data_IF_373505782994
#
_entry.id   IF_373505782994
#
_cell.length_a   1.000
_cell.length_b   1.000
_cell.length_c   1.000
_cell.angle_alpha   90.00
_cell.angle_beta   90.00
_cell.angle_gamma   90.00
#
_symmetry.space_group_name_H-M   'P 1'
#
loop_
_entity.id
_entity.type
_entity.pdbx_description
1 polymer ?
#
# COMPACT_ATOMS: atom_id res chain seq x y z
N UNK A 1 -22.91 31.74 -11.33
CA UNK A 1 -21.68 30.84 -12.13
C UNK A 1 -22.29 29.63 -11.90
N UNK A 2 -22.40 28.66 -12.81
CA UNK A 2 -23.12 27.40 -12.96
C UNK A 2 -21.58 26.28 -12.59
N UNK A 3 -20.67 26.70 -12.97
CA UNK A 3 -19.41 26.47 -12.78
C UNK A 3 -18.20 26.90 -11.97
N UNK A 4 -17.47 26.27 -11.06
CA UNK A 4 -16.64 27.09 -10.48
C UNK A 4 -15.18 26.01 -10.58
N UNK A 5 -13.63 26.80 -10.54
CA UNK A 5 -12.48 25.90 -10.78
C UNK A 5 -11.84 26.07 -9.55
N UNK A 6 -11.39 24.65 -9.17
CA UNK A 6 -10.46 24.22 -7.68
C UNK A 6 -8.66 24.49 -8.32
N UNK A 7 -7.83 25.10 -8.22
CA UNK A 7 -6.35 25.07 -8.49
C UNK A 7 -5.88 24.53 -7.09
N UNK A 8 -5.44 23.50 -7.22
CA UNK A 8 -4.39 22.72 -6.61
C UNK A 8 -3.19 22.04 -6.76
N UNK A 9 -2.26 22.09 -5.94
CA UNK A 9 -1.04 21.22 -5.99
C UNK A 9 -1.00 20.09 -5.65
N UNK A 10 -0.11 19.34 -6.26
CA UNK A 10 0.41 17.99 -6.48
C UNK A 10 1.78 17.63 -6.14
N UNK A 11 2.22 16.98 -5.56
CA UNK A 11 3.53 16.73 -5.87
C UNK A 11 4.02 16.27 -6.60
N UNK A 12 5.38 15.57 -7.37
CA UNK A 12 5.95 14.56 -8.32
C UNK A 12 5.38 13.36 -8.06
N UNK A 13 5.59 12.73 -7.12
CA UNK A 13 5.75 11.47 -6.86
C UNK A 13 3.95 10.88 -6.76
N UNK A 14 2.83 11.79 -7.00
CA UNK A 14 1.26 11.66 -6.60
C UNK A 14 0.69 12.08 -8.07
N UNK A 15 1.48 12.79 -8.55
CA UNK A 15 0.83 13.73 -9.87
C UNK A 15 0.84 12.41 -11.18
N UNK A 16 1.95 11.33 -10.99
CA UNK A 16 1.80 10.48 -11.78
C UNK A 16 0.69 9.41 -11.91
N UNK A 17 0.18 9.52 -10.68
CA UNK A 17 -1.42 8.56 -10.40
C UNK A 17 -2.75 9.33 -11.00
N UNK A 18 -2.22 10.55 -11.25
CA UNK A 18 -3.57 11.64 -11.64
C UNK A 18 -3.90 11.57 -13.26
N UNK A 19 -5.16 11.44 -13.60
CA UNK A 19 -5.28 11.43 -15.04
C UNK A 19 -6.45 12.25 -15.18
N UNK A 20 -6.96 13.16 -16.40
CA UNK A 20 -7.56 14.08 -16.81
C UNK A 20 -9.67 12.82 -16.62
N UNK A 21 -10.55 13.79 -16.31
CA UNK A 21 -12.03 13.04 -15.79
C UNK A 21 -11.66 12.83 -14.22
N UNK A 22 -10.53 12.32 -13.80
CA UNK A 22 -11.07 11.50 -12.74
C UNK A 22 -11.95 12.14 -11.55
N UNK A 23 -12.85 11.46 -10.76
CA UNK A 23 -13.53 12.44 -9.54
C UNK A 23 -13.04 12.55 -8.51
N UNK A 24 -13.68 14.05 -8.25
CA UNK A 24 -12.43 14.44 -7.06
C UNK A 24 -13.80 15.07 -6.10
N UNK A 25 -13.54 14.57 -4.69
CA UNK A 25 -14.56 15.27 -3.68
C UNK A 25 -13.48 16.46 -3.14
N UNK A 26 -14.73 17.12 -3.05
CA UNK A 26 -13.93 18.74 -2.32
C UNK A 26 -14.73 18.85 -1.50
N UNK A 27 -13.70 19.57 -0.33
CA UNK A 27 -14.81 19.97 1.14
C UNK A 27 -14.76 21.75 1.13
N UNK A 28 -15.39 22.70 1.58
CA UNK A 28 -14.79 23.78 1.28
C UNK A 28 -14.99 24.25 2.82
N UNK A 29 -14.29 25.03 3.59
CA UNK A 29 -14.34 25.57 5.29
C UNK A 29 -15.75 26.05 5.36
N UNK A 30 -16.23 27.09 4.23
CA UNK A 30 -17.59 27.52 4.66
C UNK A 30 -18.67 26.50 4.59
N UNK A 31 -18.46 24.94 3.93
CA UNK A 31 -19.69 24.50 3.64
C UNK A 31 -19.49 22.59 4.59
N UNK A 32 -19.16 22.75 5.98
CA UNK A 32 -18.15 21.49 6.18
C UNK A 32 -18.82 20.17 6.35
N UNK A 33 -20.29 20.70 6.23
CA UNK A 33 -21.41 19.37 6.18
C UNK A 33 -21.74 18.90 4.67
N UNK A 34 -21.26 19.60 3.73
CA UNK A 34 -21.57 19.30 2.21
C UNK A 34 -20.47 19.32 1.56
N UNK A 35 -20.11 18.32 0.58
CA UNK A 35 -19.01 17.99 0.02
C UNK A 35 -19.53 18.43 -1.64
N UNK A 36 -18.81 18.89 -2.16
CA UNK A 36 -19.00 18.75 -3.91
C UNK A 36 -18.00 18.32 -4.65
N UNK A 37 -19.01 17.49 -5.52
CA UNK A 37 -18.39 16.39 -6.49
C UNK A 37 -17.73 17.39 -7.92
N UNK A 38 -16.83 16.74 -8.20
CA UNK A 38 -16.08 17.50 -9.66
C UNK A 38 -15.17 16.09 -10.13
N UNK A 39 -14.53 16.79 -11.39
CA UNK A 39 -13.77 16.22 -12.59
C UNK A 39 -11.78 17.01 -12.63
N UNK A 40 -10.94 16.02 -12.68
CA UNK A 40 -9.70 16.45 -13.00
C UNK A 40 -9.76 16.73 -14.45
N UNK A 41 -9.87 18.20 -14.62
CA UNK A 41 -9.98 18.80 -15.88
C UNK A 41 -8.78 18.54 -16.40
N UNK A 42 -7.64 19.00 -15.87
CA UNK A 42 -6.24 19.01 -16.36
C UNK A 42 -5.27 19.47 -15.71
N UNK A 43 -4.50 18.47 -15.52
CA UNK A 43 -2.61 18.99 -15.21
C UNK A 43 -2.15 19.60 -16.17
N UNK A 44 -1.38 21.07 -15.23
CA UNK A 44 -0.60 21.94 -15.88
C UNK A 44 0.73 21.40 -16.09
N UNK A 45 1.19 21.77 -17.22
CA UNK A 45 2.55 20.98 -17.77
C UNK A 45 3.67 21.67 -17.38
N UNK A 46 3.48 22.59 -16.52
CA UNK A 46 4.51 23.66 -16.28
C UNK A 46 4.60 23.46 -14.61
N UNK A 47 5.51 22.73 -13.70
CA UNK A 47 5.76 22.62 -12.49
C UNK A 47 6.36 23.75 -11.70
N UNK A 48 6.12 24.15 -10.41
CA UNK A 48 6.62 25.44 -9.50
C UNK A 48 6.89 24.75 -8.33
N UNK A 49 7.65 25.47 -7.92
CA UNK A 49 8.64 25.42 -6.63
C UNK A 49 8.35 25.62 -5.64
N UNK A 50 7.53 25.04 -4.58
CA UNK A 50 6.82 25.13 -3.42
C UNK A 50 7.57 24.63 -1.98
N UNK A 51 8.25 25.44 -0.85
CA UNK A 51 8.92 25.21 0.46
C UNK A 51 10.01 24.34 -0.06
N UNK A 52 10.59 24.08 -1.60
CA UNK A 52 11.53 23.27 -2.04
C UNK A 52 11.25 21.89 -2.70
N UNK A 53 10.01 21.53 -2.89
CA UNK A 53 9.30 20.29 -3.41
C UNK A 53 8.73 20.95 -4.57
N UNK A 54 9.21 19.89 -5.84
CA UNK A 54 8.10 20.38 -7.27
C UNK A 54 7.30 19.66 -7.25
N UNK A 55 6.04 21.05 -7.28
CA UNK A 55 4.13 20.77 -7.37
C UNK A 55 3.78 21.23 -8.74
N UNK A 56 3.01 20.12 -9.02
CA UNK A 56 2.44 20.20 -10.10
C UNK A 56 0.83 20.81 -10.04
N UNK A 57 0.59 21.53 -10.49
CA UNK A 57 -0.83 22.78 -10.67
C UNK A 57 -2.02 21.61 -11.41
N UNK A 58 -2.97 21.18 -10.64
CA UNK A 58 -3.90 20.30 -11.10
C UNK A 58 -5.32 21.72 -10.73
N UNK A 59 -6.36 21.94 -12.45
CA UNK A 59 -7.54 22.30 -12.38
C UNK A 59 -8.57 21.29 -12.36
N UNK A 60 -9.52 21.84 -11.13
CA UNK A 60 -10.54 20.75 -11.10
C UNK A 60 -11.67 21.74 -11.32
N UNK A 61 -12.60 20.85 -12.30
CA UNK A 61 -13.95 21.31 -12.44
C UNK A 61 -15.23 20.80 -11.48
N UNK A 62 -16.00 22.22 -10.55
CA UNK A 62 -16.89 21.68 -9.50
C UNK A 62 -18.13 22.13 -10.00
N UNK A 63 -19.35 21.54 -10.30
CA UNK A 63 -20.52 21.71 -10.01
C UNK A 63 -21.13 22.73 -9.52
N UNK A 64 -21.73 23.68 -9.63
CA UNK A 64 -22.09 25.00 -7.91
C UNK A 64 -23.25 25.36 -8.93
N UNK A 65 -24.21 24.20 -9.02
CA UNK A 65 -25.81 24.50 -9.75
C UNK A 65 -26.58 25.42 -8.67
N UNK A 66 -26.07 25.11 -7.09
CA UNK A 66 -26.90 25.80 -6.07
C UNK A 66 -26.01 27.84 -5.35
N UNK A 67 -24.67 27.82 -6.75
CA UNK A 67 -24.14 28.91 -6.76
C UNK A 67 -23.97 29.46 -5.50
N UNK A 68 -23.73 28.18 -4.25
CA UNK A 68 -22.56 28.21 -3.20
C UNK A 68 -21.38 28.31 -3.22
N UNK A 69 -20.48 27.86 -4.31
CA UNK A 69 -19.62 27.89 -4.34
C UNK A 69 -18.80 29.79 -4.50
N UNK A 70 -17.87 30.21 -4.13
CA UNK A 70 -17.06 31.42 -4.78
C UNK A 70 -15.74 31.57 -4.92
N UNK A 71 -15.31 32.36 -6.22
CA UNK A 71 -13.82 32.44 -5.82
C UNK A 71 -13.38 32.91 -4.63
N UNK A 72 -12.18 32.67 -4.48
CA UNK A 72 -11.28 32.71 -3.41
C UNK A 72 -11.62 32.30 -1.89
N UNK A 73 -12.19 30.93 -2.07
CA UNK A 73 -12.47 30.09 -1.12
C UNK A 73 -11.43 28.83 -0.62
N UNK A 74 -11.19 28.58 0.48
CA UNK A 74 -10.08 27.31 0.67
C UNK A 74 -10.79 26.47 1.00
N UNK A 75 -10.44 25.30 0.10
CA UNK A 75 -10.86 23.91 -0.06
C UNK A 75 -9.91 22.89 0.12
N UNK A 76 -10.16 21.77 0.06
CA UNK A 76 -9.39 21.19 0.19
C UNK A 76 -10.20 20.11 -0.57
N UNK A 77 -9.12 19.54 -1.68
CA UNK A 77 -9.03 18.34 -2.51
C UNK A 77 -8.55 16.69 -1.99
N UNK A 78 -9.54 15.75 -2.49
CA UNK A 78 -9.64 14.59 -2.16
C UNK A 78 -9.94 14.06 -3.43
N UNK A 79 -8.64 13.52 -4.15
CA UNK A 79 -8.83 12.70 -5.57
C UNK A 79 -9.08 11.29 -5.62
N UNK A 80 -9.47 10.64 -6.07
CA UNK A 80 -10.12 9.11 -5.64
C UNK A 80 -8.67 8.62 -6.85
N UNK A 81 -7.68 8.14 -6.73
CA UNK A 81 -6.73 7.68 -7.64
C UNK A 81 -6.96 5.91 -7.84
N UNK A 82 -7.53 5.83 -7.52
CA UNK A 82 -8.00 4.33 -7.34
C UNK A 82 -8.84 3.43 -6.99
N UNK A 83 -9.73 2.90 -7.07
CA UNK A 83 -11.10 2.23 -6.44
C UNK A 83 -11.30 1.04 -7.23
N UNK A 84 -11.32 -0.14 -6.13
CA UNK A 84 -11.36 -1.77 -6.28
C UNK A 84 -12.81 -2.21 -5.77
N UNK A 85 -14.04 -2.93 -6.58
CA UNK A 85 -14.59 -3.24 -6.00
C UNK A 85 -14.63 -5.15 -6.38
N UNK A 86 -15.24 -5.80 -5.03
CA UNK A 86 -15.52 -6.61 -5.09
C UNK A 86 -14.40 -7.45 -4.90
N UNK A 87 -13.20 -7.03 -4.39
CA UNK A 87 -11.46 -7.69 -4.13
C UNK A 87 -11.35 -8.13 -2.89
N UNK A 88 -10.62 -9.82 -3.52
CA UNK A 88 -9.92 -10.30 -2.28
C UNK A 88 -9.26 -9.50 -1.28
N UNK A 89 -9.67 -8.66 -0.03
CA UNK A 89 -8.10 -8.28 0.63
C UNK A 89 -7.90 -8.68 1.85
N UNK A 90 -6.86 -8.31 2.40
CA UNK A 90 -6.30 -8.66 3.82
C UNK A 90 -6.11 -7.36 4.51
N UNK A 91 -5.99 -7.24 5.88
CA UNK A 91 -5.36 -6.26 6.71
C UNK A 91 -4.07 -6.03 5.98
N UNK A 92 -3.52 -4.55 6.04
CA UNK A 92 -1.96 -4.43 5.32
C UNK A 92 -0.94 -4.82 6.36
N UNK A 93 -1.11 -5.09 7.70
CA UNK A 93 -0.42 -5.34 9.03
C UNK A 93 0.14 -6.99 8.68
N UNK A 94 -0.73 -7.57 8.07
CA UNK A 94 -1.07 -9.26 7.47
C UNK A 94 0.23 -9.96 6.68
N UNK A 95 0.71 -8.84 5.62
CA UNK A 95 1.38 -8.94 4.99
C UNK A 95 2.74 -8.86 5.20
N UNK A 96 4.02 -9.32 4.74
CA UNK A 96 5.13 -9.80 5.24
C UNK A 96 6.47 -9.41 4.33
N UNK A 97 7.46 -9.44 4.10
CA UNK A 97 8.79 -9.06 3.60
C UNK A 97 9.68 -10.16 3.34
N UNK A 98 10.46 -10.40 2.99
CA UNK A 98 11.76 -11.29 2.78
C UNK A 98 12.20 -10.85 4.50
N UNK A 99 12.53 -9.39 4.40
CA UNK A 99 13.01 -9.39 5.79
C UNK A 99 12.24 -9.54 7.54
N UNK A 100 11.26 -9.86 6.95
CA UNK A 100 10.25 -10.21 8.02
C UNK A 100 10.63 -11.22 8.51
N UNK A 101 11.56 -12.52 7.56
CA UNK A 101 11.64 -13.90 7.88
C UNK A 101 12.09 -14.07 9.49
N UNK A 102 13.71 -13.51 9.33
CA UNK A 102 13.77 -13.86 11.19
C UNK A 102 13.23 -14.25 11.77
N UNK A 103 12.16 -12.37 12.30
CA UNK A 103 11.06 -11.90 13.18
C UNK A 103 9.87 -13.40 13.08
N UNK A 104 9.65 -13.71 12.21
CA UNK A 104 8.15 -14.68 11.67
C UNK A 104 8.41 -15.81 12.37
N UNK A 105 9.88 -16.41 12.08
CA UNK A 105 10.18 -17.61 12.43
C UNK A 105 10.13 -17.73 13.80
N UNK A 106 10.80 -16.55 14.82
CA UNK A 106 10.61 -16.85 15.80
C UNK A 106 9.32 -17.20 16.70
N UNK A 107 8.65 -15.85 16.23
CA UNK A 107 7.22 -16.06 16.33
C UNK A 107 6.32 -17.56 16.42
N UNK A 108 6.64 -17.69 15.31
CA UNK A 108 5.99 -19.15 14.68
C UNK A 108 7.00 -20.24 15.04
N UNK A 109 7.97 -20.56 16.00
CA UNK A 109 8.44 -21.73 16.56
C UNK A 109 9.08 -22.35 15.60
N UNK A 110 9.55 -21.74 14.19
CA UNK A 110 10.23 -22.89 13.16
C UNK A 110 11.57 -21.90 12.66
N UNK A 111 12.54 -23.17 12.30
CA UNK A 111 13.92 -22.55 12.12
C UNK A 111 13.65 -21.61 10.62
N UNK A 112 14.69 -20.55 10.74
CA UNK A 112 14.65 -19.52 9.61
C UNK A 112 14.60 -20.27 8.60
N UNK A 113 15.03 -20.91 8.30
CA UNK A 113 15.96 -21.38 6.89
C UNK A 113 14.43 -22.26 6.09
N UNK A 114 13.82 -22.94 7.63
CA UNK A 114 12.94 -23.59 6.55
C UNK A 114 11.69 -23.21 6.64
N UNK A 115 11.62 -22.00 7.07
CA UNK A 115 10.19 -20.31 6.75
C UNK A 115 10.74 -19.80 5.11
N UNK A 116 12.41 -19.16 5.26
CA UNK A 116 12.26 -19.11 4.43
C UNK A 116 12.18 -19.93 2.96
N UNK A 117 12.64 -21.74 3.01
CA UNK A 117 12.16 -22.34 1.67
C UNK A 117 10.63 -22.55 1.63
N UNK A 118 10.02 -22.29 2.84
CA UNK A 118 8.56 -22.49 2.78
C UNK A 118 7.77 -21.28 1.40
N UNK A 119 8.19 -20.51 2.00
CA UNK A 119 8.01 -18.93 1.23
C UNK A 119 8.68 -19.26 -0.16
N UNK A 120 9.54 -19.33 -0.38
CA UNK A 120 10.28 -19.46 -1.65
C UNK A 120 9.53 -21.11 -2.67
N UNK A 121 9.24 -22.28 -2.01
CA UNK A 121 8.45 -22.85 -2.78
C UNK A 121 6.82 -22.14 -2.75
N UNK A 122 6.10 -21.83 -2.01
CA UNK A 122 5.17 -21.03 -2.43
C UNK A 122 5.07 -20.23 -3.42
N UNK A 123 6.15 -19.28 -3.76
CA UNK A 123 6.28 -19.03 -5.07
C UNK A 123 6.31 -19.40 -6.37
N UNK A 124 6.78 -20.73 -5.72
CA UNK A 124 6.52 -21.85 -7.40
C UNK A 124 5.52 -22.48 -7.57
N UNK A 125 4.62 -22.97 -6.79
CA UNK A 125 3.39 -23.09 -6.59
C UNK A 125 2.22 -22.66 -7.08
N UNK A 126 2.52 -21.04 -7.38
CA UNK A 126 1.19 -20.58 -7.86
C UNK A 126 0.33 -21.21 -8.91
N UNK A 127 -0.79 -21.27 -9.36
CA UNK A 127 -1.35 -22.11 -10.39
C UNK A 127 -1.21 -21.51 -11.60
N UNK A 128 -0.63 -22.28 -13.03
CA UNK A 128 -0.52 -22.18 -13.97
C UNK A 128 -2.06 -21.51 -14.88
N UNK A 129 -2.80 -21.52 -14.69
CA UNK A 129 -3.72 -19.99 -15.03
C UNK A 129 -3.08 -18.92 -14.36
N UNK A 130 -2.94 -18.97 -14.00
CA UNK A 130 -2.06 -17.60 -12.93
C UNK A 130 -0.82 -17.03 -13.78
N UNK A 131 -0.08 -17.81 -14.37
CA UNK A 131 1.39 -17.88 -14.55
C UNK A 131 1.37 -17.04 -15.59
N UNK A 132 0.32 -17.47 -16.75
CA UNK A 132 0.20 -16.65 -18.24
C UNK A 132 -0.25 -14.57 -17.83
N UNK A 133 -0.55 -14.40 -16.93
CA UNK A 133 -0.02 -13.15 -16.50
C UNK A 133 1.32 -12.49 -15.98
N UNK A 134 1.92 -13.44 -16.02
CA UNK A 134 3.83 -13.24 -15.32
C UNK A 134 4.61 -13.39 -16.15
N UNK A 135 4.15 -14.03 -17.40
CA UNK A 135 5.16 -13.97 -18.33
C UNK A 135 5.26 -13.17 -19.72
N UNK A 136 4.73 -11.83 -19.25
CA UNK A 136 5.09 -10.61 -19.78
C UNK A 136 6.20 -9.77 -19.11
N UNK A 137 6.70 -10.09 -18.26
CA UNK A 137 7.50 -9.55 -17.31
C UNK A 137 9.00 -10.09 -16.56
N UNK A 138 8.88 -11.17 -16.69
CA UNK A 138 10.03 -12.37 -17.04
C UNK A 138 11.42 -12.52 -17.82
N UNK A 139 11.17 -11.71 -18.91
CA UNK A 139 12.15 -12.15 -20.69
C UNK A 139 13.19 -11.20 -20.17
N UNK A 140 12.88 -9.83 -19.53
CA UNK A 140 13.83 -8.68 -19.46
C UNK A 140 14.17 -8.33 -18.16
N UNK A 141 14.74 -9.27 -17.47
CA UNK A 141 15.68 -8.53 -16.41
C UNK A 141 17.34 -8.72 -16.34
N UNK A 142 18.08 -7.36 -16.79
CA UNK A 142 19.89 -8.06 -16.34
C UNK A 142 19.54 -8.09 -14.95
N UNK A 143 20.26 -8.26 -14.50
CA UNK A 143 21.22 -7.77 -13.62
C UNK A 143 22.04 -7.21 -13.03
N UNK A 144 21.66 -5.84 -12.09
CA UNK A 144 22.33 -4.70 -11.81
C UNK A 144 21.59 -3.47 -11.54
N UNK A 145 21.51 -2.89 -10.26
CA UNK A 145 21.07 -1.68 -10.23
C UNK A 145 21.48 -0.27 -10.96
N UNK A 146 20.64 0.65 -11.86
CA UNK A 146 20.96 1.74 -12.34
C UNK A 146 20.30 2.34 -13.84
N UNK A 147 19.78 3.53 -12.84
CA UNK A 147 18.82 4.64 -13.58
C UNK A 147 18.60 4.82 -14.85
N UNK A 148 17.69 5.01 -15.46
CA UNK A 148 17.16 5.86 -16.44
C UNK A 148 16.30 5.36 -17.66
N UNK A 149 15.29 5.74 -18.25
CA UNK A 149 14.12 5.40 -19.55
C UNK A 149 14.57 4.19 -20.12
N UNK A 150 13.02 3.68 -19.50
CA UNK A 150 12.50 3.39 -20.49
C UNK A 150 10.77 3.64 -20.34
N UNK A 151 10.60 4.24 -21.52
CA UNK A 151 8.74 4.68 -21.76
C UNK A 151 8.75 3.63 -22.26
N UNK A 152 7.16 2.85 -22.41
CA UNK A 152 6.44 2.60 -22.93
C UNK A 152 6.11 0.64 -22.54
N UNK A 153 4.51 0.97 -22.66
CA UNK A 153 3.84 -0.04 -22.45
C UNK A 153 3.61 -1.23 -21.50
N UNK A 154 3.59 -1.05 -20.04
CA UNK A 154 2.23 -1.78 -19.44
C UNK A 154 1.48 -1.00 -18.24
N UNK A 155 0.21 -0.83 -18.52
CA UNK A 155 -0.56 0.57 -18.14
C UNK A 155 -1.54 -0.04 -17.11
N UNK A 156 -1.20 -1.26 -16.52
CA UNK A 156 -2.76 -1.99 -15.79
C UNK A 156 -2.13 -2.29 -14.57
N UNK A 157 -1.03 -2.43 -14.00
CA UNK A 157 -0.74 -2.80 -12.24
C UNK A 157 0.29 -1.52 -11.88
N UNK A 158 -0.19 -0.35 -12.35
CA UNK A 158 0.76 0.75 -10.43
C UNK A 158 1.29 0.54 -9.61
N UNK A 159 0.21 -0.76 -9.41
CA UNK A 159 0.29 -0.37 -7.31
C UNK A 159 0.23 -1.78 -7.19
N UNK A 160 0.78 -2.16 -6.41
CA UNK A 160 1.10 -3.57 -5.88
C UNK A 160 2.68 -3.76 -5.46
N UNK A 161 2.88 -5.22 -4.84
CA UNK A 161 4.06 -5.14 -4.37
C UNK A 161 4.16 -6.92 -4.13
N UNK A 162 5.17 -7.77 -3.99
CA UNK A 162 5.44 -9.27 -3.80
C UNK A 162 5.57 -9.06 -2.35
N UNK A 163 4.79 -9.91 -1.36
CA UNK A 163 4.53 -10.04 -0.03
C UNK A 163 4.56 -11.53 0.02
N UNK A 164 4.24 -12.06 1.48
CA UNK A 164 3.83 -13.52 2.01
C UNK A 164 2.91 -12.82 2.88
N UNK A 165 2.15 -14.06 3.48
CA UNK A 165 1.35 -14.14 4.26
C UNK A 165 1.38 -15.66 4.82
N UNK A 166 1.01 -15.68 6.62
CA UNK A 166 1.35 -16.84 6.93
C UNK A 166 -0.48 -16.98 7.24
N UNK A 167 -1.08 -18.44 6.45
CA UNK A 167 -2.34 -18.70 5.91
C UNK A 167 -2.64 -19.76 7.07
N UNK A 168 -4.02 -20.20 7.88
CA UNK A 168 -3.92 -21.02 8.35
C UNK A 168 -4.86 -22.35 8.06
N UNK A 169 -3.79 -23.02 8.24
CA UNK A 169 -4.81 -24.75 7.62
C UNK A 169 -4.23 -25.64 8.77
N UNK A 170 -5.58 -26.52 9.22
CA UNK A 170 -5.91 -27.45 10.34
C UNK A 170 -4.61 -26.99 11.71
N UNK A 171 -4.78 -26.23 12.33
CA UNK A 171 -4.31 -25.68 13.47
C UNK A 171 -2.80 -25.39 13.29
N UNK A 172 -2.13 -25.12 11.93
CA UNK A 172 -0.60 -25.12 11.63
C UNK A 172 -1.02 -23.68 10.75
N UNK A 173 0.29 -22.99 10.41
CA UNK A 173 0.13 -21.87 9.16
C UNK A 173 1.48 -22.28 8.17
N UNK A 174 1.14 -21.51 6.91
CA UNK A 174 1.26 -21.90 5.54
C UNK A 174 1.76 -20.82 5.10
N UNK A 175 3.02 -20.34 5.28
CA UNK A 175 3.32 -19.20 4.36
C UNK A 175 3.15 -19.33 3.30
N UNK A 176 2.62 -18.39 2.35
CA UNK A 176 2.22 -18.00 1.42
C UNK A 176 2.59 -17.22 0.37
N UNK A 177 3.44 -17.27 -0.97
CA UNK A 177 3.47 -16.06 -1.62
C UNK A 177 2.34 -15.38 -2.26
N UNK A 178 2.01 -14.02 -1.95
CA UNK A 178 0.92 -12.89 -2.80
C UNK A 178 1.33 -12.40 -3.88
N UNK A 179 0.72 -11.62 -4.31
CA UNK A 179 0.64 -10.49 -5.08
C UNK A 179 -0.52 -9.13 -4.75
N UNK A 180 0.28 -8.44 -4.48
CA UNK A 180 -0.70 -7.14 -4.07
C UNK A 180 -0.74 -6.81 -5.47
N UNK A 181 -2.56 -5.52 -5.11
CA UNK A 181 -2.67 -4.63 -5.88
C UNK A 181 -2.77 -2.93 -5.42
N UNK A 182 -4.21 -2.58 -5.28
CA UNK A 182 -4.32 -1.38 -4.78
C UNK A 182 -4.30 -1.23 -3.23
N UNK A 183 -3.82 -0.72 -2.06
CA UNK A 183 -3.78 -0.68 -0.62
C UNK A 183 -4.56 0.76 -0.09
N UNK A 184 -5.11 0.81 0.69
CA UNK A 184 -5.68 2.26 1.52
C UNK A 184 -5.07 1.84 2.75
N UNK A 185 -5.42 2.51 3.61
CA UNK A 185 -5.02 2.90 5.05
C UNK A 185 -4.53 1.91 6.09
N UNK A 186 -6.01 0.30 5.61
CA UNK A 186 -5.82 -0.65 6.39
C UNK A 186 -5.76 -1.94 5.73
N UNK A 187 -5.95 -1.86 4.65
CA UNK A 187 -6.52 -3.17 3.10
C UNK A 187 -5.67 -2.78 2.61
N UNK A 188 -4.93 -4.67 2.05
CA UNK A 188 -4.28 -4.53 0.76
C UNK A 188 -5.27 -5.13 -0.57
N UNK A 189 -5.30 -4.69 -1.52
CA UNK A 189 -6.12 -5.81 -2.37
C UNK A 189 -4.58 -6.86 -2.75
N UNK A 190 -5.60 -8.02 -2.84
CA UNK A 190 -4.62 -9.65 -3.13
C UNK A 190 -5.24 -9.52 -4.44
N UNK A 191 -4.13 -9.98 -5.50
CA UNK A 191 -4.38 -9.89 -6.83
C UNK A 191 -4.18 -11.50 -7.41
N UNK A 192 -3.05 -11.87 -6.12
CA UNK A 192 -3.21 -13.69 -6.55
C UNK A 192 -2.45 -14.09 -5.43
N UNK A 193 -2.17 -15.39 -5.60
CA UNK A 193 -1.43 -16.12 -3.88
C UNK A 193 -2.82 -16.23 -2.32
N UNK A 194 -4.37 -16.23 -3.21
CA UNK A 194 -4.90 -16.71 -2.08
C UNK A 194 -7.00 -16.81 -2.36
N UNK A 195 -7.10 -17.56 -2.37
CA UNK A 195 -8.52 -17.47 -2.13
C UNK A 195 -9.59 -17.22 -1.21
N UNK A 196 -10.91 -16.96 -1.36
CA UNK A 196 -11.75 -16.24 -0.39
C UNK A 196 -11.94 -17.31 0.46
N UNK A 197 -12.08 -17.29 1.45
CA UNK A 197 -12.15 -17.99 3.05
C UNK A 197 -10.79 -18.28 3.63
N UNK A 198 -9.93 -18.01 2.92
CA UNK A 198 -8.85 -18.69 3.41
C UNK A 198 -8.85 -17.42 4.53
N UNK A 199 -8.56 -17.90 5.82
CA UNK A 199 -7.38 -17.29 6.89
C UNK A 199 -6.23 -16.88 7.38
N UNK A 200 -5.63 -15.43 7.58
CA UNK A 200 -4.53 -15.53 7.36
C UNK A 200 -4.07 -14.86 8.96
N UNK A 201 -3.34 -14.77 9.42
CA UNK A 201 -3.00 -14.61 10.72
C UNK A 201 -2.28 -13.04 10.74
N UNK A 202 -2.48 -12.47 11.73
CA UNK A 202 -1.77 -11.00 11.92
C UNK A 202 -0.90 -11.08 13.01
N UNK A 203 0.63 -10.97 12.25
CA UNK A 203 2.25 -10.77 13.46
C UNK A 203 1.56 -9.71 13.73
N UNK A 204 2.68 -8.84 15.05
CA UNK A 204 2.98 -7.52 15.25
C UNK A 204 3.90 -7.75 14.17
N UNK A 205 4.54 -6.06 14.33
CA UNK A 205 5.30 -5.63 13.16
C UNK A 205 6.88 -5.99 14.43
N UNK A 206 8.37 -6.44 13.50
CA UNK A 206 9.08 -6.77 13.90
C UNK A 206 9.68 -5.52 15.03
N UNK A 207 9.71 -4.45 14.98
CA UNK A 207 9.72 -3.49 15.96
C UNK A 207 9.00 -3.55 17.07
N UNK A 208 8.19 -4.03 17.23
CA UNK A 208 6.90 -4.31 18.15
C UNK A 208 7.70 -5.25 19.23
N UNK A 209 8.00 -6.57 18.15
CA UNK A 209 8.60 -7.97 18.81
C UNK A 209 10.11 -7.50 19.77
N UNK A 210 10.59 -6.92 19.31
CA UNK A 210 12.27 -6.86 19.66
C UNK A 210 12.21 -6.02 20.82
N UNK A 211 11.22 -4.86 20.47
CA UNK A 211 10.99 -4.13 21.96
C UNK A 211 10.30 -4.74 23.12
N UNK A 212 9.80 -5.55 23.49
CA UNK A 212 8.93 -6.75 23.40
C UNK A 212 9.79 -7.51 24.35
N UNK A 213 10.32 -8.37 23.61
CA UNK A 213 11.93 -9.23 23.51
C UNK A 213 12.65 -8.54 24.83
N UNK A 214 13.31 -7.10 24.40
CA UNK A 214 14.28 -5.91 24.55
C UNK A 214 13.66 -6.27 26.68
N UNK A 215 12.63 -5.96 26.83
CA UNK A 215 11.77 -5.97 28.25
C UNK A 215 11.14 -7.00 29.02
N UNK A 216 11.35 -7.63 28.25
CA UNK A 216 11.25 -9.24 28.91
C UNK A 216 12.44 -9.95 29.55
N UNK A 217 14.00 -9.99 28.76
CA UNK A 217 15.12 -10.01 29.17
C UNK A 217 15.38 -9.32 30.16
N UNK A 218 15.55 -8.01 29.87
CA UNK A 218 15.89 -7.01 31.23
C UNK A 218 14.72 -7.47 32.98
N UNK A 219 13.57 -7.65 32.59
CA UNK A 219 13.00 -8.21 33.65
C UNK A 219 13.28 -9.74 34.16
N UNK A 220 13.65 -10.52 33.56
CA UNK A 220 14.47 -11.81 32.96
C UNK A 220 15.60 -11.40 34.37
N UNK A 221 16.86 -10.93 33.45
CA UNK A 221 17.89 -10.41 34.41
C UNK A 221 17.86 -9.97 35.47
N UNK A 222 16.91 -9.07 35.87
CA UNK A 222 16.50 -8.40 37.12
C UNK A 222 15.85 -9.47 38.27
N UNK A 223 15.49 -10.55 37.71
CA UNK A 223 15.01 -11.46 38.71
C UNK A 223 15.97 -12.63 38.96
N UNK A 224 16.99 -12.34 38.05
CA UNK A 224 18.35 -13.66 38.45
C UNK A 224 19.50 -13.00 39.43
N UNK A 225 19.24 -12.39 40.70
CA UNK A 225 19.90 -11.31 41.35
C UNK A 225 20.01 -12.63 42.72
N UNK A 226 21.29 -12.99 42.68
CA UNK A 226 21.80 -14.53 43.43
C UNK A 226 21.91 -13.58 44.79
N UNK A 227 21.03 -13.82 45.86
CA UNK A 227 20.97 -13.49 47.18
C UNK A 227 20.22 -14.13 47.92
N UNK A 228 20.29 -15.07 47.90
CA UNK A 228 19.74 -15.89 49.48
C UNK A 228 20.74 -16.81 49.10
N UNK A 229 22.00 -16.88 50.53
CA UNK A 229 22.56 -17.62 51.09
C UNK A 229 22.88 -17.32 52.39
N UNK A 230 22.24 -17.41 53.28
CA UNK A 230 22.63 -17.00 54.91
C UNK A 230 23.83 -17.37 55.49
#
# INVERSE_FOLDING_TARGET
LSTVMVRTLVDETDIGKITSAMPVNVKVAAFPNQPFTGEVLKIEPQAIIDQNVTMFPVIIRLQNQRGLLLPGMNAEVSINIAQSENVLAVPTIALRTNEDIPAAAVMLGIPEQQLENMVMESRKTLPENQKNKFRGLAENMPAGLGNSNRRGQDSQYRYGGNYWVAVVKNDNYIPRAVRTGITDFGHTEIVEGLTENEQVILMPSTGSFERQERIQNRVRQRLRMPGMGG
#
